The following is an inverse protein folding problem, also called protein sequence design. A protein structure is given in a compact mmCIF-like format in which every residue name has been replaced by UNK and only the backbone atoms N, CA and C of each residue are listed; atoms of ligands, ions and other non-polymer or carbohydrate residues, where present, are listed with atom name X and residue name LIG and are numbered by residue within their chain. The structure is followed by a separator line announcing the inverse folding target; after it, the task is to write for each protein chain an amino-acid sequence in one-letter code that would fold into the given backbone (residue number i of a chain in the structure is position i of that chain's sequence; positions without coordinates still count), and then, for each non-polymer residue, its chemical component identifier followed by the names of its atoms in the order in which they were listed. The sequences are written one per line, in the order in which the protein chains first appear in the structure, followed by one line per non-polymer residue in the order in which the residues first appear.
data_IF_640336500067
#
_entry.id   IF_640336500067
#
_cell.length_a   1.000
_cell.length_b   1.000
_cell.length_c   1.000
_cell.angle_alpha   90.00
_cell.angle_beta   90.00
_cell.angle_gamma   90.00
#
_symmetry.space_group_name_H-M   'P 1'
#
loop_
_entity.id
_entity.type
_entity.pdbx_description
1 polymer ?
#
# COMPACT_ATOMS: atom_id res chain seq x y z
N UNK A 1 6.55 38.63 -36.39
CA UNK A 1 5.92 39.21 -37.96
C UNK A 1 6.14 40.58 -37.96
N UNK A 2 6.58 41.67 -39.20
CA UNK A 2 6.97 42.41 -39.53
C UNK A 2 6.17 43.55 -40.26
N UNK A 3 5.92 44.49 -39.42
CA UNK A 3 4.60 45.50 -40.06
C UNK A 3 4.72 45.82 -41.55
N UNK A 4 4.15 46.70 -41.67
CA UNK A 4 4.43 47.10 -43.65
C UNK A 4 5.61 48.59 -43.53
N UNK A 5 5.43 49.31 -42.67
CA UNK A 5 6.16 50.30 -42.16
C UNK A 5 8.04 49.71 -42.20
N UNK A 6 7.95 48.64 -41.47
CA UNK A 6 9.28 47.82 -41.18
C UNK A 6 10.08 47.74 -42.88
N UNK A 7 8.87 46.46 -43.74
CA UNK A 7 8.80 45.93 -44.95
C UNK A 7 9.34 47.59 -45.73
N UNK A 8 8.70 47.91 -46.16
CA UNK A 8 8.90 49.70 -46.47
C UNK A 8 10.45 49.80 -46.41
N UNK A 9 10.83 50.16 -45.30
CA UNK A 9 12.06 51.18 -45.02
C UNK A 9 13.10 50.01 -45.05
N UNK A 10 12.86 48.59 -44.95
CA UNK A 10 13.74 47.46 -45.14
C UNK A 10 14.35 47.65 -46.79
N UNK A 11 13.32 47.75 -47.66
CA UNK A 11 13.53 47.46 -48.89
C UNK A 11 14.33 48.82 -49.39
N UNK A 12 13.61 50.10 -48.98
CA UNK A 12 14.11 51.45 -49.43
C UNK A 12 15.59 51.30 -49.16
N UNK A 13 16.33 51.07 -47.53
CA UNK A 13 17.61 50.72 -47.30
C UNK A 13 18.07 49.99 -48.09
N UNK A 14 17.41 48.79 -48.54
CA UNK A 14 18.87 48.24 -49.92
C UNK A 14 18.58 48.88 -50.74
N UNK A 15 17.77 49.48 -51.43
CA UNK A 15 17.87 50.26 -52.56
C UNK A 15 19.00 51.39 -52.48
N UNK A 16 18.95 52.42 -50.94
CA UNK A 16 20.11 53.16 -50.81
C UNK A 16 21.24 52.22 -50.71
N UNK A 17 21.74 51.38 -50.13
CA UNK A 17 22.85 50.65 -49.91
C UNK A 17 23.40 49.78 -51.38
N UNK A 18 22.79 49.79 -52.90
CA UNK A 18 23.37 49.12 -54.13
C UNK A 18 23.04 47.85 -53.49
N UNK A 19 21.76 46.95 -52.63
CA UNK A 19 21.39 46.15 -53.14
C UNK A 19 22.13 44.96 -52.81
N UNK A 20 22.81 45.54 -51.77
CA UNK A 20 23.80 44.87 -50.80
C UNK A 20 23.09 44.84 -49.54
N UNK A 21 22.60 42.91 -49.26
CA UNK A 21 22.07 42.47 -48.29
C UNK A 21 22.74 42.36 -46.85
N UNK A 22 23.55 42.03 -46.78
CA UNK A 22 24.47 42.33 -45.62
C UNK A 22 24.55 43.41 -44.80
N UNK A 23 24.95 44.67 -45.41
CA UNK A 23 24.77 45.57 -45.03
C UNK A 23 23.73 46.78 -44.10
N UNK A 24 22.48 45.83 -45.44
CA UNK A 24 21.15 46.54 -44.62
C UNK A 24 20.47 45.42 -43.31
N UNK A 25 21.25 44.55 -43.53
CA UNK A 25 20.43 43.42 -42.24
C UNK A 25 21.68 43.46 -41.09
N UNK A 26 22.48 44.26 -41.42
CA UNK A 26 23.53 45.01 -39.99
C UNK A 26 22.84 46.08 -39.45
N UNK A 27 22.10 47.01 -40.38
CA UNK A 27 22.08 48.68 -40.05
C UNK A 27 20.49 48.39 -39.33
N UNK A 28 19.40 47.34 -40.13
CA UNK A 28 18.49 47.36 -39.34
C UNK A 28 17.92 46.34 -38.62
N UNK A 29 19.35 45.44 -38.06
CA UNK A 29 18.97 43.91 -37.35
C UNK A 29 17.69 43.02 -37.73
N UNK A 30 17.26 43.33 -38.59
CA UNK A 30 16.29 42.63 -39.31
C UNK A 30 16.08 43.01 -40.92
N UNK A 31 15.10 42.50 -41.72
CA UNK A 31 14.63 41.03 -41.64
C UNK A 31 16.09 39.77 -42.06
N UNK A 32 15.29 38.40 -42.48
CA UNK A 32 16.27 37.68 -42.81
C UNK A 32 16.44 37.84 -44.44
N UNK A 33 17.90 37.16 -44.98
CA UNK A 33 18.65 37.37 -46.64
C UNK A 33 16.81 36.70 -47.65
N UNK A 34 16.51 35.87 -47.33
CA UNK A 34 15.40 35.32 -47.84
C UNK A 34 14.24 36.67 -48.05
N UNK A 35 13.94 37.57 -46.89
CA UNK A 35 12.15 38.44 -46.78
C UNK A 35 13.24 39.14 -47.44
N UNK A 36 13.98 39.72 -47.24
CA UNK A 36 14.32 41.01 -47.78
C UNK A 36 14.61 41.00 -49.56
N UNK A 37 14.96 40.23 -49.99
CA UNK A 37 14.94 39.39 -51.51
C UNK A 37 13.46 39.25 -51.90
N UNK A 38 12.21 38.67 -51.09
CA UNK A 38 11.44 38.55 -51.18
C UNK A 38 10.48 40.22 -51.75
N UNK A 39 10.46 40.72 -50.31
CA UNK A 39 9.85 42.05 -50.24
C UNK A 39 10.25 42.95 -51.53
N UNK A 40 12.02 43.22 -51.82
CA UNK A 40 12.56 43.60 -53.21
C UNK A 40 12.02 43.10 -54.09
N UNK A 41 11.75 41.96 -54.57
CA UNK A 41 11.15 41.25 -55.87
C UNK A 41 9.76 41.98 -56.25
N UNK A 42 8.63 41.65 -54.60
CA UNK A 42 7.12 42.40 -54.61
C UNK A 42 7.27 44.49 -55.01
N UNK A 43 7.96 44.28 -54.53
CA UNK A 43 8.23 46.04 -54.61
C UNK A 43 8.21 46.40 -55.53
N UNK A 44 10.02 45.63 -56.84
CA UNK A 44 9.72 45.44 -57.81
C UNK A 44 8.81 45.68 -59.22
N UNK A 45 8.19 44.83 -58.55
CA UNK A 45 6.67 44.40 -59.32
C UNK A 45 5.46 45.26 -59.62
N UNK A 46 5.12 46.08 -58.14
CA UNK A 46 3.94 46.71 -57.63
C UNK A 46 4.31 48.21 -57.15
N UNK A 47 5.63 48.58 -57.35
CA UNK A 47 5.96 49.66 -56.79
C UNK A 47 5.85 49.84 -55.44
N UNK A 48 5.13 48.73 -54.69
CA UNK A 48 4.55 48.86 -53.50
C UNK A 48 4.54 47.84 -52.50
N UNK A 49 4.74 46.93 -51.35
CA UNK A 49 4.25 46.04 -50.77
C UNK A 49 2.74 46.11 -50.15
N UNK A 50 2.43 44.92 -50.29
CA UNK A 50 1.28 44.53 -49.48
C UNK A 50 1.16 44.77 -47.92
N UNK A 51 0.12 45.47 -47.93
CA UNK A 51 -0.29 45.83 -46.19
C UNK A 51 -0.10 44.58 -45.18
N UNK A 52 -0.14 43.51 -45.71
CA UNK A 52 -0.73 42.23 -45.15
C UNK A 52 0.42 41.20 -46.13
N UNK A 53 1.05 40.04 -44.81
CA UNK A 53 1.36 39.08 -45.80
C UNK A 53 0.03 38.29 -46.74
N UNK A 54 0.35 37.89 -47.78
CA UNK A 54 -0.72 37.54 -48.74
C UNK A 54 -0.89 35.89 -48.04
N UNK A 55 -2.19 35.58 -47.71
CA UNK A 55 -2.71 34.89 -47.01
C UNK A 55 -2.31 33.49 -47.86
N UNK A 56 -2.05 32.15 -47.58
CA UNK A 56 -1.70 31.05 -48.18
C UNK A 56 -2.70 30.81 -48.73
N UNK A 57 -2.98 30.44 -49.96
CA UNK A 57 -4.24 30.39 -50.79
C UNK A 57 -4.58 28.64 -50.08
N UNK A 58 -6.21 28.73 -50.06
CA UNK A 58 -6.58 27.72 -49.38
C UNK A 58 -6.05 26.12 -49.97
N UNK A 59 -5.90 25.69 -49.03
CA UNK A 59 -5.51 24.28 -49.33
C UNK A 59 -6.27 23.28 -50.19
N UNK A 60 -7.56 23.71 -49.95
CA UNK A 60 -8.71 22.81 -50.97
C UNK A 60 -9.96 24.10 -50.96
N UNK A 61 -10.85 23.50 -52.01
CA UNK A 61 -11.87 24.47 -52.80
C UNK A 61 -13.12 24.08 -51.90
N UNK A 62 -13.88 25.60 -51.80
CA UNK A 62 -15.33 25.01 -51.02
C UNK A 62 -16.32 24.27 -51.51
N UNK A 63 -15.93 24.14 -53.05
CA UNK A 63 -16.60 22.74 -53.53
C UNK A 63 -16.04 21.43 -52.68
N UNK A 64 -15.17 21.43 -52.82
CA UNK A 64 -14.06 19.89 -52.53
C UNK A 64 -14.69 20.02 -50.78
N UNK A 65 -15.00 21.06 -49.98
CA UNK A 65 -15.54 20.96 -48.88
C UNK A 65 -17.19 20.63 -48.45
N UNK A 66 -17.47 21.12 -49.58
CA UNK A 66 -18.89 20.80 -49.47
C UNK A 66 -19.10 19.73 -50.07
N UNK A 67 -18.94 18.59 -50.91
CA UNK A 67 -18.74 17.16 -51.74
C UNK A 67 -18.14 16.21 -50.45
N UNK A 68 -17.29 16.63 -49.37
CA UNK A 68 -16.50 16.03 -48.26
C UNK A 68 -17.75 16.26 -47.19
N UNK A 69 -18.54 17.20 -47.03
CA UNK A 69 -19.68 17.53 -46.22
C UNK A 69 -20.75 16.30 -46.00
N UNK A 70 -21.30 16.43 -47.61
CA UNK A 70 -22.34 15.77 -48.24
C UNK A 70 -22.28 14.74 -48.15
N UNK A 71 -21.33 13.67 -48.79
CA UNK A 71 -20.73 12.40 -48.39
C UNK A 71 -20.60 12.25 -47.27
N UNK A 72 -20.55 12.96 -46.47
CA UNK A 72 -20.28 12.53 -44.92
C UNK A 72 -21.67 12.19 -44.28
N UNK A 73 -22.46 13.12 -44.49
CA UNK A 73 -23.72 13.03 -44.03
C UNK A 73 -24.81 11.89 -44.72
N UNK A 74 -24.05 11.47 -46.44
CA UNK A 74 -25.06 10.04 -47.04
C UNK A 74 -24.38 8.93 -46.51
N UNK A 75 -23.75 9.07 -45.54
CA UNK A 75 -22.51 7.34 -45.31
C UNK A 75 -22.60 7.56 -44.05
N UNK A 76 -23.64 7.68 -43.42
CA UNK A 76 -23.28 6.47 -41.74
C UNK A 76 -22.64 7.85 -40.58
N UNK A 77 -22.07 8.76 -40.87
CA UNK A 77 -21.65 9.76 -40.63
C UNK A 77 -20.09 9.57 -39.97
N UNK A 78 -19.43 8.33 -40.41
CA UNK A 78 -18.22 7.83 -40.65
C UNK A 78 -17.25 8.60 -41.21
N UNK A 79 -16.06 9.31 -40.68
CA UNK A 79 -15.28 10.04 -41.11
C UNK A 79 -13.98 9.43 -41.57
N UNK A 80 -14.03 8.20 -41.60
CA UNK A 80 -12.62 7.04 -41.90
C UNK A 80 -13.13 6.72 -43.53
N UNK A 81 -14.72 6.24 -43.41
CA UNK A 81 -14.94 6.11 -44.89
C UNK A 81 -15.15 7.14 -45.59
N UNK A 82 -15.74 8.57 -45.22
CA UNK A 82 -15.57 9.70 -46.26
C UNK A 82 -14.21 9.44 -46.84
N UNK A 83 -13.25 9.59 -45.85
CA UNK A 83 -12.23 10.04 -46.05
C UNK A 83 -11.10 8.60 -47.20
N UNK A 84 -11.51 7.17 -46.86
CA UNK A 84 -11.60 6.71 -48.14
C UNK A 84 -12.11 6.62 -49.33
N UNK A 85 -13.16 6.94 -49.56
CA UNK A 85 -13.84 6.94 -50.50
C UNK A 85 -13.33 8.69 -51.35
N UNK A 86 -13.00 9.78 -50.59
CA UNK A 86 -12.80 10.72 -51.52
C UNK A 86 -10.90 10.84 -51.61
N UNK A 87 -10.27 10.39 -51.00
CA UNK A 87 -8.84 10.18 -50.78
C UNK A 87 -8.88 11.62 -50.13
N UNK A 88 -9.25 12.47 -50.00
CA UNK A 88 -8.53 13.79 -48.89
C UNK A 88 -9.83 14.09 -48.39
N UNK A 89 -10.10 14.94 -47.64
CA UNK A 89 -8.79 15.78 -46.31
C UNK A 89 -8.61 14.75 -45.47
N UNK A 90 -7.36 15.10 -44.57
CA UNK A 90 -7.11 14.45 -43.84
C UNK A 90 -8.05 14.64 -42.29
N UNK A 91 -7.73 13.78 -41.11
CA UNK A 91 -9.27 13.14 -40.39
C UNK A 91 -9.18 14.79 -39.64
N UNK A 92 -8.01 15.18 -39.36
CA UNK A 92 -8.18 16.22 -38.41
C UNK A 92 -9.49 18.09 -39.03
N UNK A 93 -8.72 18.17 -40.59
CA UNK A 93 -9.13 18.98 -41.54
C UNK A 93 -11.03 18.36 -41.49
N UNK A 94 -11.12 16.85 -41.98
CA UNK A 94 -12.56 16.87 -42.35
C UNK A 94 -13.39 17.26 -41.02
N UNK A 95 -12.73 16.86 -39.71
CA UNK A 95 -13.46 16.76 -38.13
C UNK A 95 -13.65 18.60 -37.96
N UNK A 96 -12.50 19.54 -38.44
CA UNK A 96 -13.41 20.86 -38.62
C UNK A 96 -14.33 21.06 -39.60
N UNK A 97 -14.61 20.55 -40.24
CA UNK A 97 -15.11 21.10 -41.30
C UNK A 97 -16.61 20.75 -40.94
N UNK A 98 -16.84 19.00 -40.14
CA UNK A 98 -17.84 19.07 -39.82
C UNK A 98 -18.64 19.57 -38.63
N UNK A 99 -17.50 20.07 -37.65
CA UNK A 99 -17.85 20.71 -36.75
C UNK A 99 -18.35 22.41 -36.76
N UNK A 100 -17.33 22.97 -37.85
CA UNK A 100 -18.12 24.51 -38.80
C UNK A 100 -19.86 24.21 -39.17
N UNK A 101 -19.98 23.02 -39.71
CA UNK A 101 -20.85 22.69 -40.73
C UNK A 101 -22.44 22.77 -40.04
N UNK A 102 -21.95 21.30 -38.73
CA UNK A 102 -23.05 21.10 -37.62
C UNK A 102 -23.16 21.36 -36.42
N UNK A 103 -23.33 22.68 -36.32
CA UNK A 103 -22.97 23.06 -34.47
C UNK A 103 -23.89 21.54 -33.57
N UNK A 104 -25.09 21.17 -34.47
CA UNK A 104 -25.66 20.31 -33.20
C UNK A 104 -24.92 19.12 -33.31
N UNK A 105 -23.94 18.70 -33.67
CA UNK A 105 -23.04 17.41 -33.83
C UNK A 105 -22.24 17.95 -32.13
N UNK A 106 -22.18 18.93 -31.87
CA UNK A 106 -21.24 19.40 -30.88
C UNK A 106 -21.99 18.51 -29.59
N UNK A 107 -22.94 18.42 -29.70
CA UNK A 107 -23.53 16.87 -28.69
C UNK A 107 -22.75 16.01 -28.88
N UNK A 108 -21.50 15.76 -28.48
CA UNK A 108 -20.79 14.45 -28.16
C UNK A 108 -21.81 13.70 -27.18
N UNK A 109 -22.57 12.60 -27.43
CA UNK A 109 -23.18 11.87 -26.78
C UNK A 109 -21.84 11.09 -26.43
N UNK A 110 -21.00 11.86 -25.28
CA UNK A 110 -19.56 11.07 -24.61
C UNK A 110 -20.39 10.09 -23.72
N UNK A 111 -20.91 8.75 -25.07
CA UNK A 111 -21.64 7.83 -23.49
C UNK A 111 -20.60 7.29 -22.14
N UNK A 112 -20.16 8.49 -21.85
CA UNK A 112 -20.25 8.37 -20.10
C UNK A 112 -21.98 7.49 -20.28
N UNK A 113 -22.37 6.21 -20.49
CA UNK A 113 -22.84 5.50 -19.87
C UNK A 113 -23.36 6.06 -18.53
N UNK A 114 -24.64 6.81 -17.94
CA UNK A 114 -24.82 7.49 -16.65
C UNK A 114 -23.94 6.08 -15.44
N UNK A 115 -22.72 5.89 -15.34
CA UNK A 115 -22.46 5.01 -14.43
C UNK A 115 -23.60 4.96 -13.12
N UNK A 116 -24.15 4.10 -13.44
CA UNK A 116 -25.42 3.55 -12.17
C UNK A 116 -24.83 3.69 -11.42
N UNK A 117 -25.23 4.86 -10.17
CA UNK A 117 -24.86 4.74 -9.10
C UNK A 117 -25.42 4.14 -7.93
N UNK A 118 -24.48 2.51 -7.53
CA UNK A 118 -24.84 1.58 -6.94
C UNK A 118 -24.83 2.25 -5.69
N UNK A 119 -25.64 1.95 -4.77
CA UNK A 119 -25.74 2.39 -3.23
C UNK A 119 -24.72 1.53 -2.80
N UNK A 120 -24.06 2.32 -1.36
CA UNK A 120 -22.60 1.72 -0.70
C UNK A 120 -23.15 0.40 -0.08
N UNK A 121 -24.56 0.59 0.20
CA UNK A 121 -25.05 -1.39 0.93
C UNK A 121 -25.05 -2.12 0.01
N UNK A 122 -25.64 -1.69 -1.28
CA UNK A 122 -26.07 -3.01 -2.17
C UNK A 122 -24.37 -3.09 -2.80
N UNK A 123 -23.54 -2.32 -2.83
CA UNK A 123 -22.19 -2.87 -2.88
C UNK A 123 -21.36 -3.46 -1.73
N UNK A 124 -21.85 -3.18 -0.79
CA UNK A 124 -21.13 -4.52 0.21
C UNK A 124 -22.46 -5.63 0.53
N UNK A 125 -23.29 -5.71 0.30
CA UNK A 125 -24.31 -7.19 0.44
C UNK A 125 -23.81 -8.18 -0.68
N UNK A 126 -23.56 -7.16 -2.42
CA UNK A 126 -23.11 -7.76 -3.47
C UNK A 126 -21.87 -8.80 -3.24
N UNK A 127 -20.91 -7.75 -2.36
CA UNK A 127 -19.41 -8.32 -2.19
C UNK A 127 -18.97 -9.47 -1.25
N UNK A 128 -20.50 -9.07 -0.07
CA UNK A 128 -20.55 -9.95 1.11
C UNK A 128 -20.93 -11.30 0.57
N UNK A 129 -22.24 -11.36 -0.24
CA UNK A 129 -22.52 -12.58 -0.89
C UNK A 129 -21.48 -13.73 -1.92
N UNK A 130 -21.10 -12.60 -2.62
CA UNK A 130 -20.01 -13.03 -3.37
C UNK A 130 -19.00 -13.94 -2.55
N UNK A 131 -18.39 -13.37 -1.72
CA UNK A 131 -17.18 -14.10 -0.85
C UNK A 131 -17.64 -14.82 -0.21
N UNK A 132 -19.06 -15.47 0.47
CA UNK A 132 -19.71 -16.20 1.28
C UNK A 132 -20.52 -17.16 -0.07
N UNK A 133 -20.55 -17.03 -1.57
CA UNK A 133 -21.21 -18.10 -1.81
C UNK A 133 -20.81 -19.63 -1.92
N UNK A 134 -22.11 -20.34 -1.76
CA UNK A 134 -21.69 -21.49 -2.66
C UNK A 134 -22.11 -21.88 -3.79
N UNK A 135 -22.68 -20.85 -4.70
CA UNK A 135 -23.43 -20.70 -6.38
C UNK A 135 -22.34 -20.30 -7.11
N UNK A 136 -22.68 -20.24 -8.23
CA UNK A 136 -22.08 -19.55 -9.42
C UNK A 136 -22.08 -17.83 -8.99
N UNK A 137 -20.83 -17.25 -9.26
CA UNK A 137 -20.91 -15.74 -9.17
C UNK A 137 -21.99 -15.25 -10.38
N UNK A 138 -22.37 -15.54 -11.48
CA UNK A 138 -23.03 -15.26 -12.02
C UNK A 138 -24.90 -15.26 -11.24
N UNK A 139 -25.51 -15.99 -10.64
CA UNK A 139 -26.46 -16.64 -10.10
C UNK A 139 -26.15 -15.25 -8.78
N UNK A 140 -25.31 -14.60 -8.07
CA UNK A 140 -25.33 -13.62 -6.92
C UNK A 140 -24.95 -12.82 -8.11
N UNK A 141 -24.84 -12.41 -9.22
CA UNK A 141 -24.80 -10.91 -10.22
C UNK A 141 -26.34 -10.89 -10.27
N UNK A 142 -27.21 -11.70 -10.88
CA UNK A 142 -28.79 -11.67 -10.99
C UNK A 142 -29.84 -11.49 -10.18
N UNK A 143 -29.20 -11.65 -8.70
CA UNK A 143 -30.22 -11.51 -7.48
C UNK A 143 -29.77 -9.73 -7.49
N UNK A 144 -28.85 -9.66 -7.54
CA UNK A 144 -28.61 -8.24 -7.65
C UNK A 144 -28.79 -7.17 -8.57
N UNK A 145 -29.12 -7.81 -10.00
CA UNK A 145 -29.11 -7.15 -11.27
C UNK A 145 -28.60 -6.58 -11.67
N UNK A 146 -26.94 -7.17 -11.68
CA UNK A 146 -25.75 -6.50 -12.16
C UNK A 146 -24.76 -7.63 -13.02
N UNK A 147 -24.02 -6.93 -13.58
CA UNK A 147 -23.55 -8.36 -14.59
C UNK A 147 -22.49 -8.91 -13.23
N UNK A 148 -21.98 -9.73 -13.83
CA UNK A 148 -20.57 -10.75 -12.91
C UNK A 148 -19.62 -9.71 -13.33
N UNK A 149 -18.96 -9.31 -13.73
CA UNK A 149 -17.62 -8.20 -13.97
C UNK A 149 -17.70 -6.81 -12.83
N UNK A 150 -19.49 -6.25 -12.79
CA UNK A 150 -19.18 -5.59 -11.76
C UNK A 150 -19.36 -5.64 -10.41
N UNK A 151 -19.56 -7.20 -10.26
CA UNK A 151 -19.40 -7.70 -8.41
C UNK A 151 -17.82 -7.51 -8.57
N UNK A 152 -17.44 -8.32 -9.51
CA UNK A 152 -15.81 -8.04 -9.21
C UNK A 152 -14.94 -6.94 -9.39
N UNK A 153 -15.55 -5.80 -9.90
CA UNK A 153 -14.93 -4.31 -9.68
C UNK A 153 -15.07 -4.44 -8.36
N UNK A 154 -16.62 -4.05 -8.21
CA UNK A 154 -17.09 -3.96 -6.44
C UNK A 154 -16.07 -4.63 -5.70
N UNK A 155 -15.47 -5.72 -5.20
CA UNK A 155 -14.82 -6.72 -4.74
C UNK A 155 -13.28 -5.98 -5.27
N UNK A 156 -13.09 -5.67 -6.19
CA UNK A 156 -11.65 -4.84 -5.88
C UNK A 156 -11.59 -3.79 -5.41
N UNK A 157 -12.41 -2.87 -5.55
CA UNK A 157 -12.80 -1.51 -4.27
C UNK A 157 -12.74 -1.56 -3.54
N UNK A 158 -13.72 -2.91 -2.77
CA UNK A 158 -14.03 -2.81 -1.11
C UNK A 158 -12.43 -3.62 -0.35
N UNK A 159 -12.17 -4.46 -0.78
CA UNK A 159 -11.41 -5.90 -0.13
C UNK A 159 -9.95 -5.19 -1.43
N UNK A 160 -9.83 -4.79 -2.16
CA UNK A 160 -8.33 -4.39 -2.91
C UNK A 160 -8.30 -5.23 -4.19
N UNK A 161 -7.35 -4.56 -4.85
CA UNK A 161 -7.42 -6.09 -6.13
C UNK A 161 -6.23 -7.25 -5.74
N UNK A 162 -7.23 -8.11 -5.67
CA UNK A 162 -6.43 -9.72 -5.33
C UNK A 162 -5.45 -9.75 -6.56
N UNK A 163 -4.09 -9.58 -6.37
CA UNK A 163 -3.17 -9.98 -7.40
C UNK A 163 -3.86 -10.76 -8.68
N UNK A 164 -3.54 -10.46 -9.62
CA UNK A 164 -4.47 -11.42 -11.11
C UNK A 164 -3.89 -12.45 -10.82
N UNK A 165 -4.73 -13.17 -10.74
CA UNK A 165 -3.79 -14.70 -10.68
C UNK A 165 -3.43 -15.30 -11.99
N UNK A 166 -2.07 -14.84 -11.44
CA UNK A 166 -1.00 -15.81 -12.49
C UNK A 166 -1.20 -16.50 -13.13
N UNK A 167 -1.23 -16.84 -14.32
CA UNK A 167 -1.64 -17.61 -15.47
C UNK A 167 -0.63 -18.87 -15.36
N UNK A 168 -0.01 -18.78 -14.37
CA UNK A 168 1.18 -19.81 -13.87
C UNK A 168 -0.26 -20.62 -12.47
N UNK A 169 -0.57 -21.58 -13.14
CA UNK A 169 -1.53 -22.86 -11.77
C UNK A 169 -0.31 -22.86 -10.72
N UNK A 170 -0.25 -21.54 -9.86
CA UNK A 170 0.33 -22.53 -8.46
C UNK A 170 -0.94 -23.45 -7.99
N UNK A 171 -0.80 -24.65 -7.79
CA UNK A 171 -1.42 -25.14 -7.03
C UNK A 171 -1.74 -24.98 -5.88
N UNK A 172 -3.04 -23.90 -6.00
CA UNK A 172 -3.29 -23.34 -4.31
C UNK A 172 -3.07 -24.63 -3.27
N UNK A 173 -2.35 -24.28 -2.17
CA UNK A 173 -2.31 -25.12 -0.84
C UNK A 173 -3.61 -25.57 -0.89
N UNK A 174 -4.36 -26.77 -0.75
CA UNK A 174 -5.77 -27.13 -0.86
C UNK A 174 -5.98 -26.37 0.55
N UNK A 175 -7.36 -25.76 0.67
CA UNK A 175 -7.71 -25.14 1.59
C UNK A 175 -7.60 -26.12 3.17
N UNK A 176 -7.54 -27.12 2.81
CA UNK A 176 -7.42 -28.27 4.08
C UNK A 176 -6.07 -28.03 4.82
N UNK A 177 -5.05 -27.55 3.66
CA UNK A 177 -3.75 -27.53 4.14
C UNK A 177 -3.22 -26.26 5.04
N UNK A 178 -4.19 -24.97 4.53
CA UNK A 178 -3.85 -23.69 4.88
C UNK A 178 -4.62 -23.77 6.71
N UNK A 179 -5.66 -24.37 6.54
CA UNK A 179 -6.65 -25.04 7.66
C UNK A 179 -6.18 -25.59 9.15
N UNK A 180 -5.12 -26.48 8.22
CA UNK A 180 -4.35 -27.86 9.45
C UNK A 180 -3.06 -26.90 10.06
N UNK A 181 -2.31 -26.19 9.23
CA UNK A 181 -1.30 -25.03 9.12
C UNK A 181 -2.17 -24.14 10.05
N UNK A 182 -2.77 -23.29 10.07
CA UNK A 182 -3.16 -22.12 10.80
C UNK A 182 -3.86 -23.03 12.31
N UNK A 183 -4.33 -24.47 12.35
CA UNK A 183 -4.39 -25.24 13.68
C UNK A 183 -3.06 -25.49 14.01
N UNK A 184 -2.29 -26.00 13.51
CA UNK A 184 -0.81 -25.70 14.08
C UNK A 184 -0.45 -24.61 14.85
N UNK A 185 -0.43 -23.54 14.29
CA UNK A 185 0.21 -22.02 14.57
C UNK A 185 -1.03 -21.81 16.09
N UNK A 186 -2.23 -21.80 15.79
CA UNK A 186 -2.91 -21.75 17.07
C UNK A 186 -2.78 -23.01 18.15
N UNK A 187 -2.00 -24.08 17.73
CA UNK A 187 -1.86 -24.76 18.90
C UNK A 187 -0.29 -24.63 19.61
N UNK A 188 0.12 -24.52 18.71
CA UNK A 188 1.45 -23.80 19.23
C UNK A 188 1.55 -22.47 20.06
N UNK A 189 0.60 -21.33 19.56
CA UNK A 189 0.47 -20.34 20.71
C UNK A 189 -0.14 -20.60 22.08
N UNK A 190 -1.20 -21.40 21.92
CA UNK A 190 -1.53 -22.01 23.13
C UNK A 190 -0.88 -22.86 24.36
N UNK A 191 0.21 -22.84 23.78
CA UNK A 191 1.49 -23.87 24.46
C UNK A 191 1.70 -22.83 25.03
N UNK A 192 2.17 -21.33 24.25
CA UNK A 192 3.42 -20.12 24.20
C UNK A 192 2.44 -19.65 25.86
N UNK A 193 1.03 -19.17 25.49
CA UNK A 193 0.79 -18.26 26.41
C UNK A 193 0.38 -19.11 27.61
N UNK A 194 0.21 -20.54 27.75
CA UNK A 194 0.25 -21.44 28.68
C UNK A 194 1.73 -21.50 29.46
N UNK A 195 2.51 -21.32 28.78
CA UNK A 195 3.89 -21.46 29.44
C UNK A 195 4.37 -19.97 29.94
N UNK A 196 3.97 -19.10 29.18
CA UNK A 196 4.12 -17.37 30.25
C UNK A 196 3.28 -17.15 31.13
N UNK A 197 2.15 -18.05 31.43
CA UNK A 197 1.26 -17.68 32.83
C UNK A 197 1.67 -18.33 33.81
N UNK A 198 2.47 -19.62 33.52
CA UNK A 198 2.94 -20.42 34.48
C UNK A 198 4.19 -19.80 34.79
N UNK A 199 5.42 -18.49 34.05
CA UNK A 199 6.19 -18.35 34.62
C UNK A 199 5.85 -17.01 35.55
N UNK A 200 4.51 -16.45 34.51
CA UNK A 200 4.11 -15.00 35.73
C UNK A 200 3.53 -15.88 36.79
N UNK A 201 2.70 -16.33 36.94
CA UNK A 201 2.57 -17.31 38.22
C UNK A 201 3.47 -17.57 39.50
N UNK A 202 4.87 -18.13 39.11
CA UNK A 202 5.97 -18.47 39.65
C UNK A 202 6.90 -17.19 40.25
N UNK A 203 7.02 -16.25 38.89
CA UNK A 203 7.48 -15.07 39.69
C UNK A 203 6.61 -14.08 40.22
N UNK A 204 5.36 -13.77 40.54
CA UNK A 204 4.06 -13.67 41.58
C UNK A 204 4.13 -13.88 42.44
N UNK A 205 4.17 -15.49 42.55
CA UNK A 205 4.47 -16.14 43.42
C UNK A 205 5.63 -16.40 44.54
N UNK A 206 6.86 -15.59 43.69
CA UNK A 206 8.40 -15.55 44.48
C UNK A 206 8.32 -14.30 45.04
N UNK A 207 8.34 -13.58 44.38
CA UNK A 207 7.57 -11.75 45.20
C UNK A 207 6.68 -12.04 46.43
N UNK A 208 5.63 -12.92 46.25
CA UNK A 208 4.95 -12.81 47.40
C UNK A 208 5.49 -13.47 48.95
N UNK A 209 6.09 -14.57 48.52
CA UNK A 209 6.84 -15.44 49.40
C UNK A 209 8.27 -15.06 49.58
N UNK A 210 9.02 -14.42 48.99
CA UNK A 210 10.26 -14.38 49.37
C UNK A 210 10.30 -13.33 49.84
N UNK A 211 9.87 -12.39 49.64
CA UNK A 211 9.93 -10.71 50.13
C UNK A 211 11.26 -10.17 49.20
N UNK A 212 11.86 -10.53 48.87
CA UNK A 212 12.81 -10.23 47.49
C UNK A 212 11.97 -8.92 46.55
N UNK A 213 12.57 -7.64 47.22
CA UNK A 213 11.87 -6.39 46.19
C UNK A 213 12.88 -6.37 45.31
N UNK A 214 12.24 -6.10 44.08
CA UNK A 214 13.20 -5.61 42.56
C UNK A 214 13.52 -6.99 42.55
N UNK A 215 13.18 -7.91 40.90
CA UNK A 215 13.94 -8.78 40.28
C UNK A 215 14.39 -10.31 40.69
N UNK A 216 13.00 -10.85 41.05
CA UNK A 216 13.91 -12.40 41.42
C UNK A 216 14.40 -12.96 40.39
N UNK A 217 15.44 -13.54 40.11
CA UNK A 217 15.83 -14.28 38.90
C UNK A 217 15.72 -15.78 39.92
N UNK A 218 14.14 -16.68 39.17
CA UNK A 218 13.64 -17.92 39.47
C UNK A 218 15.19 -19.20 39.52
N UNK A 219 16.27 -18.56 38.13
CA UNK A 219 17.54 -19.69 38.64
C UNK A 219 18.43 -19.40 40.11
N UNK A 220 18.32 -18.19 40.24
CA UNK A 220 18.94 -18.23 41.12
C UNK A 220 18.50 -18.17 43.12
N UNK A 221 17.18 -18.71 42.57
CA UNK A 221 16.51 -19.59 43.91
C UNK A 221 17.25 -20.48 44.43
N UNK A 222 17.46 -20.78 45.99
CA UNK A 222 17.89 -22.05 46.55
C UNK A 222 16.92 -23.30 46.25
N UNK A 223 17.43 -24.20 46.15
CA UNK A 223 16.85 -25.33 46.28
C UNK A 223 15.11 -25.49 47.53
N UNK A 224 15.71 -25.16 48.19
CA UNK A 224 14.60 -25.21 49.01
C UNK A 224 13.07 -24.02 48.93
N UNK A 225 13.72 -22.72 48.64
CA UNK A 225 12.96 -21.99 47.62
C UNK A 225 11.89 -22.24 46.52
N UNK A 226 12.93 -23.29 45.62
CA UNK A 226 11.85 -23.69 44.72
C UNK A 226 11.16 -24.67 44.81
N UNK A 227 11.10 -25.43 45.96
CA UNK A 227 10.56 -26.65 46.33
C UNK A 227 9.39 -25.83 47.07
N UNK A 228 9.33 -24.45 47.79
CA UNK A 228 8.19 -24.03 48.34
C UNK A 228 7.15 -22.90 47.13
N UNK A 229 7.87 -22.79 46.39
CA UNK A 229 7.14 -22.06 45.19
C UNK A 229 6.46 -23.40 44.57
N UNK A 230 6.81 -24.50 44.00
CA UNK A 230 6.03 -25.62 43.77
C UNK A 230 5.19 -26.11 44.53
N UNK A 231 4.99 -26.18 45.88
CA UNK A 231 4.22 -26.75 46.45
C UNK A 231 3.23 -25.77 46.98
N UNK A 232 3.25 -24.30 46.25
CA UNK A 232 2.20 -23.62 46.32
C UNK A 232 1.79 -22.86 45.12
N UNK A 233 2.32 -23.90 44.06
CA UNK A 233 1.02 -23.46 42.53
C UNK A 233 0.82 -24.86 42.09
N UNK A 234 0.98 -26.30 43.27
CA UNK A 234 0.92 -27.49 42.73
C UNK A 234 -0.47 -27.56 42.61
N UNK A 235 -1.55 -26.69 42.57
CA UNK A 235 -3.01 -27.17 42.39
C UNK A 235 -3.61 -26.13 41.34
N UNK A 236 -2.29 -25.97 41.23
CA UNK A 236 -2.82 -25.02 39.35
C UNK A 236 -2.25 -25.79 38.08
N UNK A 237 -0.57 -26.16 38.41
CA UNK A 237 0.01 -26.88 37.68
C UNK A 237 0.37 -28.40 38.02
N UNK A 238 0.94 -28.80 36.76
CA UNK A 238 1.67 -30.26 36.67
C UNK A 238 3.04 -29.80 37.36
N UNK A 239 3.40 -31.02 37.97
CA UNK A 239 5.02 -30.69 38.86
C UNK A 239 5.76 -31.11 37.84
N UNK A 240 5.48 -31.56 36.30
CA UNK A 240 6.79 -31.66 35.53
C UNK A 240 7.00 -30.57 35.60
N UNK A 241 5.95 -29.63 34.58
CA UNK A 241 6.16 -28.16 34.30
C UNK A 241 6.67 -27.46 35.28
N UNK A 242 6.61 -27.36 36.10
CA UNK A 242 7.08 -26.67 37.62
C UNK A 242 8.26 -27.14 37.57
N UNK A 243 8.90 -28.02 37.84
CA UNK A 243 10.17 -28.67 37.67
C UNK A 243 11.10 -28.37 36.38
N UNK A 244 10.69 -28.78 35.09
CA UNK A 244 11.22 -28.29 34.69
C UNK A 244 11.79 -26.77 34.36
N UNK A 245 10.79 -25.80 34.62
CA UNK A 245 10.87 -24.12 34.72
C UNK A 245 11.76 -23.90 35.82
N UNK A 246 11.82 -24.05 36.78
CA UNK A 246 12.96 -23.96 37.86
C UNK A 246 14.11 -24.62 37.82
N UNK A 247 14.66 -25.66 36.79
CA UNK A 247 15.67 -26.33 36.88
C UNK A 247 15.72 -27.44 38.25
N UNK A 248 14.71 -27.72 38.57
CA UNK A 248 15.30 -28.88 39.93
C UNK A 248 14.67 -30.13 39.63
N UNK A 249 15.70 -30.84 39.92
CA UNK A 249 15.82 -32.21 39.79
C UNK A 249 14.89 -33.02 40.80
N UNK A 250 14.07 -34.11 40.03
CA UNK A 250 12.39 -34.63 41.04
C UNK A 250 13.27 -35.08 41.88
N UNK A 251 14.11 -36.05 42.16
CA UNK A 251 14.79 -36.40 43.84
C UNK A 251 15.23 -34.82 44.42
N UNK A 252 15.63 -34.47 43.76
CA UNK A 252 15.73 -32.80 45.06
C UNK A 252 14.38 -32.33 45.66
N UNK A 253 13.47 -32.07 44.58
CA UNK A 253 12.22 -31.33 45.10
C UNK A 253 11.74 -32.50 46.17
N UNK A 254 11.55 -33.77 45.99
CA UNK A 254 11.30 -34.60 47.45
C UNK A 254 11.86 -35.16 48.68
N UNK A 255 13.20 -34.38 48.40
CA UNK A 255 14.33 -34.45 49.35
C UNK A 255 14.05 -33.31 50.40
N UNK A 256 14.02 -32.14 49.46
CA UNK A 256 13.92 -31.06 50.06
C UNK A 256 12.28 -30.81 50.96
N UNK A 257 11.07 -31.55 50.26
CA UNK A 257 9.81 -31.67 50.69
C UNK A 257 9.64 -32.46 52.05
N UNK A 258 10.57 -33.64 51.65
CA UNK A 258 10.25 -34.48 52.77
C UNK A 258 11.20 -33.60 54.34
N UNK A 259 12.49 -32.92 53.77
CA UNK A 259 12.68 -32.26 55.03
C UNK A 259 12.01 -31.17 55.67
N UNK A 260 11.24 -30.54 54.48
CA UNK A 260 10.13 -29.59 54.91
C UNK A 260 9.15 -29.76 55.97
N UNK A 261 8.48 -31.23 55.81
CA UNK A 261 7.39 -32.05 56.67
C UNK A 261 8.39 -32.21 58.41
N UNK A 262 9.52 -32.90 57.50
CA UNK A 262 9.91 -33.82 58.74
C UNK A 262 10.22 -32.26 59.96
N UNK A 263 9.98 -31.76 60.77
CA UNK A 263 10.09 -30.66 61.73
C UNK A 263 11.59 -31.30 61.93
N UNK A 264 12.50 -29.61 62.49
CA UNK A 264 13.73 -29.72 62.48
C UNK A 264 14.55 -30.89 64.04
N UNK A 265 14.80 -31.88 63.50
CA UNK A 265 15.56 -32.86 64.57
C UNK A 265 16.20 -31.80 65.91
N UNK A 266 16.55 -31.54 65.64
CA UNK A 266 17.31 -30.39 66.74
C UNK A 266 17.17 -29.24 67.27
N UNK A 267 15.82 -28.71 67.01
CA UNK A 267 14.68 -27.70 66.78
C UNK A 267 15.01 -27.41 68.61
N UNK A 268 14.61 -28.51 69.59
CA UNK A 268 14.96 -28.34 70.89
C UNK A 268 16.37 -27.93 71.26
N UNK A 269 17.44 -28.76 70.33
CA UNK A 269 18.86 -28.38 70.63
C UNK A 269 19.34 -27.24 70.74
N UNK A 270 18.81 -26.60 69.53
CA UNK A 270 19.14 -24.94 68.95
C UNK A 270 18.54 -24.10 70.25
N UNK A 271 17.50 -24.66 70.68
CA UNK A 271 16.56 -23.46 71.53
C UNK A 271 17.29 -23.46 72.74
N UNK A 272 17.34 -25.09 73.61
CA UNK A 272 18.85 -25.16 74.37
C UNK A 272 19.84 -24.28 74.39
N UNK A 273 20.90 -24.61 73.14
CA UNK A 273 22.17 -23.69 72.46
C UNK A 273 21.68 -22.17 73.14
N UNK A 274 20.71 -21.60 72.30
CA UNK A 274 20.39 -20.27 72.42
C UNK A 274 19.93 -20.04 73.48
N UNK A 275 19.64 -20.88 74.28
CA UNK A 275 19.12 -20.08 75.73
C UNK A 275 20.69 -20.23 76.74
N UNK A 276 21.26 -21.24 76.36
CA UNK A 276 22.83 -21.15 77.18
C UNK A 276 23.19 -19.71 76.37
N UNK A 277 23.54 -19.35 75.57
CA UNK A 277 24.20 -18.17 75.18
C UNK A 277 23.11 -16.94 75.48
N UNK A 278 22.32 -16.95 75.53
CA UNK A 278 21.46 -16.05 75.80
C UNK A 278 21.73 -15.60 77.62
N UNK A 279 21.55 -16.89 78.46
CA UNK A 279 22.09 -17.16 79.85
C UNK A 279 22.78 -16.50 80.27
N UNK A 280 24.44 -16.69 79.50
CA UNK A 280 25.54 -16.43 79.68
C UNK A 280 25.55 -14.93 79.06
N UNK A 281 24.88 -13.84 78.93
CA UNK A 281 25.24 -12.48 78.07
C UNK A 281 25.87 -12.59 76.89
N UNK A 282 25.52 -13.51 76.17
CA UNK A 282 26.90 -13.63 74.83
C UNK A 282 28.06 -13.78 74.83
N UNK A 283 28.42 -14.46 76.08
CA UNK A 283 30.12 -13.85 76.14
C UNK A 283 30.81 -14.92 75.38
N UNK A 284 30.15 -16.32 75.57
CA UNK A 284 30.88 -17.31 75.51
C UNK A 284 30.60 -17.61 74.13
N UNK A 285 31.87 -18.23 72.88
CA UNK A 285 31.86 -18.39 71.47
C UNK A 285 31.52 -20.02 72.02
N UNK A 286 31.43 -20.69 70.68
CA UNK A 286 30.96 -21.92 70.67
C UNK A 286 32.00 -23.12 71.02
N UNK A 287 33.19 -23.11 71.41
CA UNK A 287 34.14 -23.75 71.78
C UNK A 287 33.45 -24.23 73.29
N UNK A 288 33.23 -23.01 74.16
CA UNK A 288 32.62 -23.60 75.35
C UNK A 288 31.24 -23.81 76.31
N UNK A 289 30.48 -24.28 75.18
CA UNK A 289 29.31 -24.72 75.37
C UNK A 289 28.98 -26.49 75.84
N UNK A 290 28.75 -26.78 76.74
CA UNK A 290 28.56 -27.88 77.16
C UNK A 290 28.36 -29.03 76.55
N UNK A 291 28.96 -29.68 75.91
CA UNK A 291 27.89 -31.28 74.86
C UNK A 291 27.62 -31.82 75.62
N UNK A 292 26.26 -32.10 76.41
CA UNK A 292 26.00 -33.12 76.86
C UNK A 292 25.67 -34.45 75.76
N UNK A 293 26.60 -35.54 76.52
CA UNK A 293 25.85 -36.85 75.43
C UNK A 293 24.69 -37.28 75.94
#
# INVERSE_FOLDING_TARGET
MYSYEDRIRAVELYIKLGRRVRPTIRQLGYPTKNSLKGWYNEYQQKLDLPAGYAGRRPKFSKEQKAAAIEHYLAHDRCIAATMRALGYPCRGTLTAWIREALPEARRRVVGSTVRRRYSGELMQAGVMELCTREESAQAVADKFGVCRPTLYNWKNQLLGREAPASMKRTNPSSPSQERDELERQVESLRREVRQLRLEQDLLNKANELLKKGLGVDLQLLSNREKTLLIDALREHYGLPELLAQLDLARSSYFYHRARAAVGDKYLKVRQSITDIFESNHRCYGYARAPSHH
#
